data_IF_877644953946
#
_entry.id   IF_877644953946
#
_cell.length_a   1.000
_cell.length_b   1.000
_cell.length_c   1.000
_cell.angle_alpha   90.00
_cell.angle_beta   90.00
_cell.angle_gamma   90.00
#
_symmetry.space_group_name_H-M   'P 1'
#
loop_
_entity.id
_entity.type
_entity.pdbx_description
1 polymer ?
#
# COMPACT_ATOMS: atom_id res chain seq x y z
N UNK A 1 -2.87 16.89 13.55
CA UNK A 1 -1.88 16.42 13.03
C UNK A 1 -2.13 15.28 13.54
N UNK A 2 -1.85 14.25 12.51
CA UNK A 2 -2.11 13.04 12.18
C UNK A 2 -0.80 12.63 12.52
N UNK A 3 -0.05 12.05 13.51
CA UNK A 3 0.84 11.49 13.46
C UNK A 3 1.22 10.27 14.22
N UNK A 4 1.87 9.12 13.66
CA UNK A 4 1.76 7.83 14.49
C UNK A 4 2.37 7.97 16.23
N UNK A 5 0.98 6.86 16.86
CA UNK A 5 1.40 6.97 18.07
C UNK A 5 2.89 6.63 18.54
N UNK A 6 3.45 6.83 19.76
CA UNK A 6 4.58 6.97 20.04
C UNK A 6 4.94 5.43 20.26
N UNK A 7 4.25 4.56 20.61
CA UNK A 7 4.50 3.03 20.28
C UNK A 7 3.97 2.37 19.36
N UNK A 8 3.79 2.85 18.04
CA UNK A 8 3.32 2.34 16.84
C UNK A 8 4.80 2.21 15.93
N UNK A 9 4.40 1.61 15.24
CA UNK A 9 5.68 0.95 13.94
C UNK A 9 5.32 1.71 13.07
N UNK A 10 6.38 2.58 12.61
CA UNK A 10 6.39 3.50 11.41
C UNK A 10 6.10 2.94 10.12
N UNK A 11 5.35 2.49 9.07
CA UNK A 11 6.18 2.01 7.93
C UNK A 11 6.21 3.40 6.74
N UNK A 12 5.61 4.16 6.68
CA UNK A 12 6.01 5.27 5.65
C UNK A 12 5.89 6.83 6.55
N UNK A 13 6.66 7.43 6.10
CA UNK A 13 6.96 9.01 6.30
C UNK A 13 6.92 9.87 4.77
N UNK A 14 5.86 10.79 4.91
CA UNK A 14 6.08 11.53 3.66
C UNK A 14 7.37 12.88 4.05
N UNK A 15 7.81 12.80 3.50
CA UNK A 15 9.39 14.17 3.46
C UNK A 15 9.50 14.66 2.20
N UNK A 16 9.53 13.98 0.71
CA UNK A 16 9.43 14.73 -0.47
C UNK A 16 7.94 13.78 -0.68
N UNK A 17 8.40 13.72 -2.52
CA UNK A 17 7.66 13.60 -3.30
C UNK A 17 7.87 11.97 -3.86
N UNK A 18 9.56 11.64 -3.57
CA UNK A 18 9.65 9.97 -3.83
C UNK A 18 9.25 9.23 -2.57
N UNK A 19 9.88 9.69 -1.34
CA UNK A 19 9.41 9.16 0.17
C UNK A 19 9.67 7.93 -0.10
N UNK A 20 10.69 7.43 -0.71
CA UNK A 20 10.70 5.90 -1.44
C UNK A 20 9.78 5.36 -1.71
N UNK A 21 8.84 5.27 -2.41
CA UNK A 21 7.81 4.83 -3.00
C UNK A 21 7.75 4.16 -4.77
N UNK A 22 7.38 3.39 -5.05
CA UNK A 22 7.13 2.78 -5.81
C UNK A 22 6.00 3.18 -6.54
N UNK A 23 5.61 3.71 -7.65
CA UNK A 23 3.68 4.03 -7.94
C UNK A 23 4.05 3.58 -9.29
N UNK A 24 3.39 3.11 -9.43
CA UNK A 24 2.63 2.46 -11.49
C UNK A 24 0.99 2.06 -11.62
N UNK A 25 1.08 1.47 -12.75
CA UNK A 25 -0.26 1.05 -13.45
C UNK A 25 0.41 -0.41 -14.01
N UNK A 26 -0.50 -1.19 -14.16
CA UNK A 26 -0.68 -2.83 -14.76
C UNK A 26 -1.79 -2.63 -15.77
N UNK A 27 -1.12 -3.05 -16.54
CA UNK A 27 -0.11 -4.11 -17.62
C UNK A 27 0.56 -3.13 -18.02
N UNK A 28 0.62 -1.58 -18.20
CA UNK A 28 1.33 -1.24 -18.67
C UNK A 28 2.75 -0.61 -18.09
N UNK A 29 2.97 -0.34 -17.27
CA UNK A 29 3.98 0.00 -15.75
C UNK A 29 3.55 1.46 -16.29
N UNK A 30 3.16 2.29 -16.68
CA UNK A 30 3.09 3.68 -16.40
C UNK A 30 3.09 4.22 -15.57
N UNK A 31 4.39 5.60 -15.61
CA UNK A 31 4.27 6.19 -14.64
C UNK A 31 3.21 6.92 -13.66
N UNK A 32 3.10 7.59 -12.41
CA UNK A 32 2.17 8.14 -12.16
C UNK A 32 2.82 9.19 -11.57
N UNK A 33 1.96 10.71 -11.66
CA UNK A 33 2.01 11.92 -11.29
C UNK A 33 2.09 11.85 -9.53
N UNK A 34 3.04 12.78 -9.02
CA UNK A 34 3.06 12.74 -7.24
C UNK A 34 3.58 14.58 -7.09
N UNK A 35 2.85 14.71 -6.10
CA UNK A 35 3.11 15.92 -6.16
C UNK A 35 3.07 16.06 -4.21
N UNK A 36 3.71 16.56 -3.77
CA UNK A 36 4.15 16.81 -2.74
C UNK A 36 2.92 18.39 -2.13
N UNK A 37 2.17 17.88 -0.78
CA UNK A 37 1.32 18.75 -0.11
C UNK A 37 1.72 18.98 1.00
N UNK A 38 2.40 20.54 1.14
CA UNK A 38 2.47 21.23 2.35
C UNK A 38 0.92 22.13 2.84
N UNK A 39 1.07 21.24 4.17
CA UNK A 39 -0.63 21.44 4.82
C UNK A 39 -0.24 22.39 5.50
N UNK A 40 -0.83 23.05 6.95
CA UNK A 40 -0.62 23.90 7.58
C UNK A 40 1.03 23.91 8.38
N UNK A 41 1.22 25.00 8.47
CA UNK A 41 2.65 25.09 8.69
C UNK A 41 2.98 23.75 10.08
N UNK A 42 2.23 23.49 10.74
CA UNK A 42 2.01 22.72 11.96
C UNK A 42 1.44 21.22 11.75
N UNK A 43 1.46 20.99 10.39
CA UNK A 43 0.69 19.07 9.72
C UNK A 43 2.01 18.81 8.88
N UNK A 44 2.05 17.67 9.12
CA UNK A 44 3.39 17.27 8.05
C UNK A 44 2.61 17.15 6.74
N UNK A 45 3.22 16.70 5.41
CA UNK A 45 3.02 17.15 4.28
C UNK A 45 2.41 15.53 3.80
N UNK A 46 1.71 15.72 2.88
CA UNK A 46 0.70 14.62 2.42
C UNK A 46 1.24 14.89 1.10
N UNK A 47 1.10 13.36 0.33
CA UNK A 47 1.45 13.00 -1.32
C UNK A 47 0.06 12.77 -1.79
N UNK A 48 -0.13 13.83 -3.09
CA UNK A 48 -0.74 13.43 -3.74
C UNK A 48 -0.37 12.67 -4.57
N UNK A 49 -1.00 11.51 -5.34
CA UNK A 49 -0.65 10.92 -6.63
C UNK A 49 -1.93 10.88 -7.77
N UNK A 50 -1.47 10.93 -8.71
CA UNK A 50 -2.66 11.07 -9.57
C UNK A 50 -2.15 10.10 -10.91
N UNK A 51 -3.06 9.34 -11.28
CA UNK A 51 -2.49 8.30 -12.57
C UNK A 51 -3.89 8.49 -13.17
N UNK A 52 -3.87 7.98 -14.38
CA UNK A 52 -5.04 7.63 -15.66
C UNK A 52 -4.81 6.75 -15.87
N UNK A 53 -5.88 5.82 -16.06
CA UNK A 53 -6.00 4.14 -16.74
C UNK A 53 -6.44 5.19 -18.45
N UNK A 54 -5.11 4.68 -19.27
CA UNK A 54 -5.58 4.49 -21.21
C UNK A 54 -6.48 3.54 -21.31
N UNK A 55 -6.73 3.47 -22.52
CA UNK A 55 -7.38 2.40 -23.33
C UNK A 55 -8.42 1.24 -23.04
N UNK A 56 -7.26 0.92 -21.62
CA UNK A 56 -7.89 -0.52 -20.73
C UNK A 56 -7.74 -0.34 -19.71
N UNK A 57 -8.86 -0.80 -18.64
CA UNK A 57 -8.72 -0.86 -17.33
C UNK A 57 -7.29 -1.16 -16.70
N UNK A 58 -6.33 -0.50 -16.07
CA UNK A 58 -5.11 -0.78 -15.12
C UNK A 58 -5.83 -0.78 -14.06
N UNK A 59 -4.66 -1.76 -13.18
CA UNK A 59 -4.36 -1.70 -11.84
C UNK A 59 -3.44 -0.77 -11.21
N UNK A 60 -3.93 0.25 -10.53
CA UNK A 60 -2.74 1.28 -9.92
C UNK A 60 -2.22 0.33 -8.68
N UNK A 61 -1.09 0.38 -8.56
CA UNK A 61 0.13 -0.26 -7.58
C UNK A 61 0.68 0.97 -6.67
N UNK A 62 1.00 0.88 -5.64
CA UNK A 62 1.92 0.95 -4.81
C UNK A 62 2.39 0.80 -3.68
N UNK A 63 4.09 0.45 -3.98
CA UNK A 63 4.65 -0.74 -3.46
C UNK A 63 5.89 0.61 -2.38
N UNK A 64 6.06 0.41 -0.43
CA UNK A 64 7.21 0.07 -0.79
C UNK A 64 7.88 -0.70 0.26
N UNK A 65 9.42 -0.98 -0.21
CA UNK A 65 9.91 -2.13 1.10
C UNK A 65 9.60 -1.44 2.43
N UNK A 66 9.90 -2.34 3.38
CA UNK A 66 9.59 -1.85 4.71
C UNK A 66 10.27 -3.13 5.43
N UNK A 67 11.30 -3.91 4.91
CA UNK A 67 11.54 -4.63 5.63
C UNK A 67 12.95 -4.33 6.54
N UNK A 68 13.72 -3.42 6.06
CA UNK A 68 14.75 -2.91 6.60
C UNK A 68 14.14 -2.19 8.15
N UNK A 69 13.26 -1.35 8.32
CA UNK A 69 12.66 -0.56 9.08
C UNK A 69 12.47 -1.70 10.21
N UNK A 70 11.55 -2.59 10.04
CA UNK A 70 11.17 -3.51 11.01
C UNK A 70 11.92 -4.51 11.35
N UNK A 71 12.69 -4.65 11.32
CA UNK A 71 14.18 -6.01 10.92
C UNK A 71 14.40 -5.87 12.54
N UNK A 72 14.78 -4.82 13.17
CA UNK A 72 15.39 -4.55 14.33
C UNK A 72 14.50 -4.21 15.46
N UNK A 73 13.12 -4.58 15.18
CA UNK A 73 12.06 -4.88 15.93
C UNK A 73 10.82 -5.70 16.25
N UNK A 74 11.49 -7.18 16.26
CA UNK A 74 10.80 -7.83 15.74
C UNK A 74 9.37 -8.10 17.16
N UNK A 75 9.77 -8.03 18.19
CA UNK A 75 8.51 -8.22 19.40
C UNK A 75 7.72 -7.11 19.38
N UNK A 76 8.25 -5.35 18.79
CA UNK A 76 7.10 -4.89 18.31
C UNK A 76 6.38 -4.97 17.16
N UNK A 77 6.58 -5.53 15.85
CA UNK A 77 6.17 -6.42 15.06
C UNK A 77 4.93 -7.52 15.44
N UNK A 78 5.29 -8.04 16.16
CA UNK A 78 4.59 -9.20 16.95
C UNK A 78 3.50 -8.48 17.93
N UNK A 79 3.96 -7.59 18.13
CA UNK A 79 1.87 -6.97 19.22
C UNK A 79 1.69 -6.24 18.08
N UNK A 80 1.86 -5.82 17.27
CA UNK A 80 1.04 -5.25 16.25
C UNK A 80 -0.28 -5.98 15.99
N UNK A 81 -1.43 -5.12 15.42
CA UNK A 81 -2.91 -5.55 15.43
C UNK A 81 -3.68 -4.99 14.19
N UNK A 82 -3.06 -3.64 13.88
CA UNK A 82 -3.72 -3.23 12.95
C UNK A 82 -2.62 -2.31 11.90
N UNK A 83 -3.15 -1.99 10.97
CA UNK A 83 -2.63 -1.32 10.11
C UNK A 83 -3.31 -0.06 9.87
N UNK A 84 -2.41 1.04 10.27
CA UNK A 84 -3.58 2.26 9.80
C UNK A 84 -2.88 3.36 8.81
N UNK A 85 -3.61 3.80 8.20
CA UNK A 85 -3.43 4.96 6.78
C UNK A 85 -4.04 5.64 7.57
N UNK A 86 -2.99 7.09 7.02
CA UNK A 86 -3.65 8.26 6.96
C UNK A 86 -3.94 8.72 5.73
N UNK A 87 -5.36 8.84 4.93
CA UNK A 87 -5.85 9.11 3.57
C UNK A 87 -6.85 10.03 3.26
N UNK A 88 -6.56 11.50 3.05
CA UNK A 88 -7.53 12.33 3.05
C UNK A 88 -8.13 12.06 1.58
N UNK A 89 -7.96 11.43 0.56
CA UNK A 89 -8.59 11.05 -0.37
C UNK A 89 -7.71 9.85 -0.93
N UNK A 90 -8.88 9.10 -1.12
CA UNK A 90 -8.62 8.21 -1.97
C UNK A 90 -10.11 6.90 -2.42
N UNK A 91 -10.17 6.64 -3.67
CA UNK A 91 -11.23 5.86 -4.40
C UNK A 91 -11.78 4.61 -3.87
N UNK A 92 -13.04 4.58 -3.87
CA UNK A 92 -13.50 3.21 -3.79
C UNK A 92 -13.13 2.35 -4.18
N UNK A 93 -12.80 1.24 -3.61
CA UNK A 93 -12.07 -0.29 -3.71
C UNK A 93 -10.80 -0.32 -3.89
N UNK A 94 -10.21 1.01 -2.73
CA UNK A 94 -8.75 1.04 -2.49
C UNK A 94 -8.49 -0.42 -1.81
N UNK A 95 -7.58 -1.21 -1.67
CA UNK A 95 -7.04 -2.24 -1.04
C UNK A 95 -5.92 -1.99 -0.58
N UNK A 96 -5.41 -2.65 0.64
CA UNK A 96 -4.27 -2.53 1.49
C UNK A 96 -3.81 -3.46 2.00
N UNK A 97 -2.21 -3.51 2.14
CA UNK A 97 -1.80 -4.78 2.39
C UNK A 97 -0.32 -4.87 2.95
N UNK A 98 0.05 -6.06 2.58
CA UNK A 98 1.80 -6.66 2.78
C UNK A 98 1.58 -7.83 1.36
N UNK A 99 3.12 -7.74 1.18
CA UNK A 99 3.81 -8.84 0.66
C UNK A 99 4.61 -9.34 1.50
N UNK A 100 4.50 -10.72 1.64
CA UNK A 100 5.47 -11.62 2.54
C UNK A 100 6.28 -12.05 1.88
N UNK A 101 7.60 -11.80 2.61
CA UNK A 101 8.99 -12.98 1.82
C UNK A 101 8.79 -13.95 1.43
N UNK A 102 8.00 -14.57 1.49
CA UNK A 102 7.54 -15.97 0.68
C UNK A 102 7.04 -15.59 -1.22
N UNK A 103 6.95 -14.07 -1.11
CA UNK A 103 6.01 -13.38 -2.36
C UNK A 103 4.77 -13.42 -2.42
N UNK A 104 3.95 -14.02 -1.65
CA UNK A 104 2.15 -13.98 -1.31
C UNK A 104 1.85 -12.22 -0.96
N UNK A 105 0.79 -12.13 -1.76
CA UNK A 105 0.29 -10.75 -1.26
C UNK A 105 -1.50 -10.92 -0.47
N UNK A 106 -1.10 -10.09 0.56
CA UNK A 106 -2.37 -10.04 1.32
C UNK A 106 -2.86 -8.92 1.49
N UNK A 107 -4.35 -8.73 1.39
CA UNK A 107 -4.60 -7.76 1.06
C UNK A 107 -6.03 -7.07 1.82
N UNK A 108 -6.94 -6.02 2.28
CA UNK A 108 -8.33 -6.06 3.04
C UNK A 108 -8.63 -4.44 2.39
N UNK A 109 -10.03 -4.14 2.32
CA UNK A 109 -10.71 -3.56 1.76
C UNK A 109 -10.52 -2.37 2.33
N UNK A 110 -10.08 -0.86 2.39
CA UNK A 110 -10.22 0.25 3.27
C UNK A 110 -11.54 0.67 3.07
N UNK A 111 -12.22 1.14 4.10
CA UNK A 111 -13.15 2.14 4.66
C UNK A 111 -12.70 3.27 5.47
N UNK A 112 -13.52 4.49 4.77
CA UNK A 112 -13.67 5.63 5.35
C UNK A 112 -14.05 5.77 6.50
N UNK A 113 -13.05 6.79 7.46
CA UNK A 113 -13.16 6.63 8.71
C UNK A 113 -13.35 8.06 8.66
N UNK A 114 -14.22 8.84 9.55
CA UNK A 114 -14.55 10.28 10.30
C UNK A 114 -13.15 11.03 10.41
N UNK A 115 -12.10 10.52 10.76
CA UNK A 115 -10.78 10.91 11.95
C UNK A 115 -9.59 10.92 10.34
N UNK A 116 -10.16 10.42 9.40
CA UNK A 116 -9.06 10.54 7.79
C UNK A 116 -8.22 9.52 7.97
N UNK A 117 -8.03 8.84 9.14
CA UNK A 117 -7.58 7.20 9.04
C UNK A 117 -8.40 5.62 9.22
N UNK A 118 -7.68 5.41 7.80
CA UNK A 118 -7.95 3.53 7.50
C UNK A 118 -7.35 2.61 8.60
N UNK A 119 -8.28 1.98 9.34
CA UNK A 119 -7.63 1.32 10.07
C UNK A 119 -8.36 -0.30 9.86
N UNK A 120 -7.33 -1.02 9.65
CA UNK A 120 -7.64 -2.24 9.19
C UNK A 120 -6.68 -3.62 9.88
N UNK A 121 -7.96 -4.46 10.60
CA UNK A 121 -7.44 -5.07 11.59
C UNK A 121 -6.69 -6.96 10.59
N UNK A 122 -4.98 -6.57 10.95
CA UNK A 122 -4.10 -7.61 11.04
C UNK A 122 -5.08 -8.99 9.95
N UNK A 123 -6.03 -9.59 11.21
CA UNK A 123 -6.97 -10.79 10.97
C UNK A 123 -8.01 -10.57 9.43
N UNK A 124 -8.10 -9.30 9.20
CA UNK A 124 -8.76 -8.99 7.92
C UNK A 124 -8.38 -9.09 6.64
N UNK A 125 -6.78 -9.59 6.80
CA UNK A 125 -5.72 -9.87 5.32
C UNK A 125 -6.25 -10.71 5.12
N UNK A 126 -6.66 -11.26 3.28
CA UNK A 126 -6.68 -12.64 3.02
C UNK A 126 -5.63 -12.23 1.66
N UNK A 127 -5.37 -13.62 1.55
CA UNK A 127 -4.10 -13.84 0.28
C UNK A 127 -4.99 -13.66 -0.51
N UNK A 128 -4.56 -12.70 -1.81
CA UNK A 128 -5.03 -12.56 -2.97
C UNK A 128 -4.77 -13.50 -4.27
N UNK A 129 -5.04 -13.49 -5.20
CA UNK A 129 -4.96 -14.20 -6.41
C UNK A 129 -3.40 -14.04 -6.91
N UNK A 130 -2.47 -13.25 -6.19
CA UNK A 130 -1.02 -12.63 -7.21
C UNK A 130 -0.17 -13.23 -6.31
N UNK A 131 1.46 -13.42 -6.67
CA UNK A 131 2.23 -14.00 -6.18
C UNK A 131 3.30 -12.27 -6.75
N UNK A 132 3.97 -11.83 -5.99
CA UNK A 132 5.04 -11.11 -6.71
C UNK A 132 6.49 -12.13 -6.97
N UNK A 133 7.05 -11.22 -8.41
CA UNK A 133 8.04 -12.68 -8.69
C UNK A 133 9.45 -11.51 -8.65
N UNK A 134 10.66 -12.22 -8.48
CA UNK A 134 11.67 -11.59 -8.33
C UNK A 134 11.74 -10.75 -9.48
N UNK A 135 11.38 -11.15 -10.41
CA UNK A 135 11.78 -10.65 -11.75
C UNK A 135 10.30 -10.29 -13.11
N UNK A 136 10.28 -9.32 -13.54
CA UNK A 136 9.34 -8.73 -14.55
C UNK A 136 9.00 -9.73 -15.63
N UNK A 137 8.11 -10.45 -15.53
CA UNK A 137 7.25 -11.47 -16.07
C UNK A 137 6.38 -10.86 -17.49
N UNK A 138 6.22 -11.36 -18.72
CA UNK A 138 5.11 -10.78 -19.83
C UNK A 138 3.78 -11.10 -18.79
N UNK A 139 2.95 -10.32 -19.38
CA UNK A 139 1.20 -10.47 -18.61
C UNK A 139 0.72 -11.59 -19.03
N UNK A 140 0.98 -12.37 -20.18
CA UNK A 140 0.38 -13.76 -20.45
C UNK A 140 1.00 -14.87 -19.32
N UNK A 141 1.67 -14.47 -18.76
CA UNK A 141 2.26 -15.81 -17.76
C UNK A 141 1.66 -15.67 -16.30
N UNK A 142 0.48 -14.70 -16.02
CA UNK A 142 -0.08 -14.61 -14.57
C UNK A 142 -0.87 -16.03 -14.49
N UNK A 143 -1.22 -16.68 -15.28
CA UNK A 143 -1.70 -17.50 -14.66
C UNK A 143 -0.82 -18.82 -14.12
N UNK A 144 0.48 -18.65 -14.04
CA UNK A 144 1.47 -19.68 -13.44
C UNK A 144 1.89 -19.59 -12.08
N UNK A 145 1.45 -18.26 -11.93
CA UNK A 145 2.35 -17.63 -10.85
C UNK A 145 0.75 -17.52 -9.85
N UNK A 146 -0.28 -17.83 -10.15
CA UNK A 146 -1.21 -18.28 -8.64
C UNK A 146 -1.21 -18.81 -7.72
N UNK A 147 -1.09 -18.24 -6.45
CA UNK A 147 -1.07 -19.27 -5.38
C UNK A 147 -1.57 -20.03 -5.80
N UNK A 148 -1.66 -21.87 -5.29
CA UNK A 148 -2.06 -22.79 -5.86
C UNK A 148 -2.91 -23.23 -4.35
N UNK A 149 -2.17 -22.76 -3.38
CA UNK A 149 -2.33 -22.83 -1.43
C UNK A 149 -3.11 -21.98 -1.12
N UNK A 150 -3.78 -22.02 -0.11
CA UNK A 150 -4.27 -20.81 0.68
C UNK A 150 -3.29 -21.13 2.15
N UNK A 151 -2.60 -19.49 2.27
CA UNK A 151 -1.62 -20.00 3.35
C UNK A 151 -2.18 -18.32 3.82
N UNK A 152 -2.34 -18.75 5.52
CA UNK A 152 -2.88 -17.72 6.35
C UNK A 152 -1.34 -16.52 6.51
N UNK A 153 -2.05 -15.25 6.46
CA UNK A 153 -0.61 -13.78 6.83
C UNK A 153 -0.30 -14.20 8.51
N UNK A 154 1.06 -13.80 8.49
CA UNK A 154 1.69 -13.72 9.46
C UNK A 154 2.17 -12.59 9.23
N UNK A 155 2.49 -11.72 10.30
CA UNK A 155 3.12 -10.35 10.61
C UNK A 155 4.71 -10.24 11.04
N UNK A 156 5.03 -11.95 10.72
CA UNK A 156 6.81 -11.75 10.77
C UNK A 156 7.03 -12.01 9.49
N UNK A 157 6.51 -12.10 8.52
CA UNK A 157 6.83 -12.36 7.25
C UNK A 157 6.56 -11.05 6.48
N UNK A 158 6.44 -10.27 7.09
CA UNK A 158 6.06 -9.05 6.15
C UNK A 158 7.22 -8.14 5.42
N UNK A 159 7.18 -7.72 4.04
CA UNK A 159 8.64 -7.24 3.80
C UNK A 159 8.00 -6.10 2.58
N UNK A 160 6.83 -5.98 2.01
CA UNK A 160 6.75 -4.65 1.22
C UNK A 160 5.18 -4.52 2.00
N UNK A 161 4.95 -3.26 2.13
CA UNK A 161 3.88 -2.54 2.21
C UNK A 161 2.72 -2.36 0.40
N UNK A 162 1.67 -3.06 0.33
CA UNK A 162 1.21 -2.23 -0.92
C UNK A 162 -0.13 -1.95 -0.64
N UNK A 163 -0.29 -1.13 -1.55
CA UNK A 163 -1.87 -0.20 -1.66
C UNK A 163 -2.02 -0.41 -2.87
N UNK A 164 -3.71 -0.75 -3.02
CA UNK A 164 -3.77 -1.04 -4.81
C UNK A 164 -5.18 -0.84 -4.98
N UNK A 165 -5.45 -0.37 -6.18
CA UNK A 165 -7.00 -0.05 -6.35
C UNK A 165 -7.10 -0.36 -8.27
N UNK A 166 -8.62 -1.28 -8.63
CA UNK A 166 -8.72 -1.33 -9.99
C UNK A 166 -9.01 0.25 -10.72
N UNK A 167 -8.18 1.16 -12.05
CA UNK A 167 -8.44 2.27 -12.66
C UNK A 167 -9.80 2.19 -13.22
N UNK A 168 -10.31 2.75 -13.64
CA UNK A 168 -11.57 3.00 -14.67
C UNK A 168 -10.67 3.35 -15.81
N UNK A 169 -11.20 2.54 -17.02
CA UNK A 169 -10.77 3.42 -18.43
C UNK A 169 -10.85 4.60 -18.95
N UNK A 170 -9.93 5.43 -19.24
CA UNK A 170 -10.07 6.81 -19.63
C UNK A 170 -10.16 7.78 -18.49
N UNK A 171 -10.18 7.67 -17.27
CA UNK A 171 -10.51 8.52 -16.20
C UNK A 171 -9.28 8.61 -15.07
N UNK A 172 -9.15 9.88 -14.97
CA UNK A 172 -7.84 9.82 -13.92
C UNK A 172 -8.66 9.61 -12.67
N UNK A 173 -7.49 9.26 -11.87
CA UNK A 173 -7.84 8.81 -10.20
C UNK A 173 -6.61 9.72 -9.00
N UNK A 174 -7.57 10.22 -8.35
CA UNK A 174 -6.07 10.62 -7.23
C UNK A 174 -6.25 9.88 -5.97
N UNK A 175 -5.29 9.94 -5.22
CA UNK A 175 -4.98 9.65 -3.74
C UNK A 175 -3.93 10.34 -3.20
N UNK A 176 -4.61 10.71 -1.73
CA UNK A 176 -3.71 11.64 -1.18
C UNK A 176 -3.41 10.91 -0.14
N UNK A 177 -2.21 10.76 0.41
CA UNK A 177 -1.86 9.84 1.63
C UNK A 177 -0.77 10.82 2.60
N UNK A 178 -0.71 10.61 3.83
CA UNK A 178 0.00 11.13 4.49
C UNK A 178 0.61 9.59 5.66
N UNK A 179 1.05 9.52 7.03
CA UNK A 179 1.88 8.28 7.31
C UNK A 179 1.02 7.00 7.13
N UNK A 180 1.55 6.44 7.22
CA UNK A 180 1.19 4.93 7.64
C UNK A 180 1.95 3.95 8.82
N UNK A 181 1.48 3.04 9.66
CA UNK A 181 2.05 2.82 10.67
C UNK A 181 1.51 1.52 11.12
N UNK A 182 2.03 0.67 11.57
CA UNK A 182 1.40 -0.38 12.66
C UNK A 182 1.16 -0.02 14.10
N UNK A 183 0.36 -0.61 14.48
CA UNK A 183 -0.22 -0.36 16.14
C UNK A 183 -1.01 -1.94 16.18
#
# INVERSE_FOLDING_TARGET
>A
NVVAPEKSLPLLEIVDADSKLETYTMPEWSRTNRQLIQNAPTEKPTLRITFESKDKASVFVLRRYIKDDIDGRPDRLASCRTLCIHAKKFPEGLKAGFITSDGYTYLASCAAATDGIIRISLQDLKQTNTALLPHVYPVFLDNYFRPQTEIPFKVEGIETLELSFDGVAEKATEIEIGSIWLE
#
